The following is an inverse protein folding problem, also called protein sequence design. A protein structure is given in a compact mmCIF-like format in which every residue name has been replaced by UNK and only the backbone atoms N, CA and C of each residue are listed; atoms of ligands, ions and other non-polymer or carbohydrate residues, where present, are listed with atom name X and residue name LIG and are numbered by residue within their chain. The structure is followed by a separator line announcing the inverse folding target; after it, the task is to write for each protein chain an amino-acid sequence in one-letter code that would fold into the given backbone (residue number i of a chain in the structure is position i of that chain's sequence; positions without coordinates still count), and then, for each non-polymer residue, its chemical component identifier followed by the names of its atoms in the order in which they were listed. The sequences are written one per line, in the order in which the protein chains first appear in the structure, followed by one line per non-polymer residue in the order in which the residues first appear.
data_IF_204501427042
#
_entry.id   IF_204501427042
#
_cell.length_a   1.000
_cell.length_b   1.000
_cell.length_c   1.000
_cell.angle_alpha   90.00
_cell.angle_beta   90.00
_cell.angle_gamma   90.00
#
_symmetry.space_group_name_H-M   'P 1'
#
loop_
_entity.id
_entity.type
_entity.pdbx_description
1 polymer ?
#
# COMPACT_ATOMS: atom_id res chain seq x y z
N UNK A 1 4.42 -9.04 -10.07
CA UNK A 1 3.98 -8.39 -8.81
C UNK A 1 2.42 -9.13 -8.75
N UNK A 2 1.89 -9.44 -7.52
CA UNK A 2 0.46 -9.82 -7.61
C UNK A 2 -0.49 -8.45 -6.52
N UNK A 3 -1.35 -8.78 -7.29
CA UNK A 3 -2.35 -7.09 -6.67
C UNK A 3 -3.30 -7.97 -5.94
N UNK A 4 -3.42 -7.89 -4.65
CA UNK A 4 -4.52 -9.12 -3.54
C UNK A 4 -5.04 -8.32 -2.93
N UNK A 5 -6.48 -8.83 -2.77
CA UNK A 5 -7.65 -7.59 -2.40
C UNK A 5 -7.84 -8.45 -1.06
N UNK A 6 -7.30 -7.80 0.50
CA UNK A 6 -7.74 -8.56 1.95
C UNK A 6 -9.28 -7.81 2.40
N UNK A 7 -10.11 -9.26 2.47
CA UNK A 7 -10.88 -8.66 3.55
C UNK A 7 -10.47 -8.10 5.25
N UNK A 8 -10.66 -7.42 6.08
CA UNK A 8 -9.87 -7.46 7.11
C UNK A 8 -11.01 -7.06 8.09
N UNK A 9 -10.21 -7.18 9.52
CA UNK A 9 -11.45 -7.05 10.30
C UNK A 9 -11.69 -5.51 10.56
N UNK A 10 -12.22 -4.84 10.80
CA UNK A 10 -12.62 -3.00 10.79
C UNK A 10 -11.82 -2.49 12.01
N UNK A 11 -10.97 -3.40 12.97
CA UNK A 11 -9.79 -2.72 13.93
C UNK A 11 -9.16 -2.54 12.57
N UNK A 12 -8.66 -2.73 12.11
CA UNK A 12 -7.49 -3.13 11.43
C UNK A 12 -7.54 -1.41 9.67
N UNK A 13 -9.03 -1.46 9.61
CA UNK A 13 -9.13 -0.59 8.63
C UNK A 13 -9.49 0.99 9.39
N UNK A 14 -9.88 0.56 10.72
CA UNK A 14 -10.37 1.70 11.86
C UNK A 14 -8.92 2.43 12.23
N UNK A 15 -7.42 1.29 12.39
CA UNK A 15 -6.52 1.90 12.24
C UNK A 15 -5.43 2.41 11.13
N UNK A 16 -6.03 1.94 10.59
CA UNK A 16 -5.56 2.57 8.59
C UNK A 16 -6.18 4.16 8.31
N UNK A 17 -5.77 5.14 8.85
CA UNK A 17 -5.77 6.35 8.92
C UNK A 17 -5.11 7.44 7.93
N UNK A 18 -3.71 6.91 7.56
CA UNK A 18 -2.94 7.83 6.88
C UNK A 18 -2.08 6.38 5.80
N UNK A 19 -2.32 7.25 4.40
CA UNK A 19 -1.73 6.83 3.18
C UNK A 19 -0.16 6.59 3.59
N UNK A 20 0.56 5.38 3.23
CA UNK A 20 2.04 4.93 3.26
C UNK A 20 1.94 4.18 4.82
N UNK A 21 0.92 3.82 5.35
CA UNK A 21 0.98 2.70 6.62
C UNK A 21 0.88 1.28 5.95
N UNK A 22 1.34 0.57 6.94
CA UNK A 22 1.67 -0.91 5.90
C UNK A 22 0.97 -1.55 7.52
N UNK A 23 0.83 -3.14 7.15
CA UNK A 23 0.53 -3.82 7.95
C UNK A 23 1.36 -5.44 8.20
N UNK A 24 1.05 -5.95 9.80
CA UNK A 24 1.73 -7.61 8.66
C UNK A 24 1.27 -8.90 8.84
N UNK A 25 1.22 -9.22 8.00
CA UNK A 25 0.72 -10.38 7.37
C UNK A 25 1.61 -11.71 7.41
N UNK A 26 0.80 -13.02 7.64
CA UNK A 26 1.30 -14.21 7.38
C UNK A 26 -0.05 -15.39 7.41
N UNK A 27 -0.01 -16.56 6.73
CA UNK A 27 -0.54 -17.67 6.34
C UNK A 27 -0.26 -18.42 7.59
N UNK A 28 0.60 -19.10 8.29
CA UNK A 28 0.67 -20.07 9.19
C UNK A 28 0.81 -19.03 10.59
N UNK A 29 0.67 -19.33 11.66
CA UNK A 29 1.23 -18.58 13.06
C UNK A 29 2.20 -18.92 13.63
N UNK A 30 3.17 -20.37 12.66
CA UNK A 30 4.39 -20.13 12.91
C UNK A 30 5.38 -19.59 12.26
N UNK A 31 4.89 -19.05 11.26
CA UNK A 31 5.97 -18.09 10.51
C UNK A 31 6.32 -16.94 10.39
N UNK A 32 7.54 -16.06 10.07
CA UNK A 32 7.27 -14.97 10.68
C UNK A 32 7.07 -14.05 9.65
N UNK A 33 5.66 -13.25 9.87
CA UNK A 33 4.95 -11.90 9.53
C UNK A 33 6.20 -11.42 8.65
N UNK A 34 5.30 -11.17 6.88
CA UNK A 34 5.95 -10.30 6.35
C UNK A 34 5.51 -8.71 6.74
N UNK A 35 6.00 -7.76 6.40
CA UNK A 35 5.56 -6.18 6.34
C UNK A 35 5.25 -6.00 4.75
N UNK A 36 3.82 -5.39 4.94
CA UNK A 36 3.51 -4.87 3.26
C UNK A 36 2.85 -3.64 3.62
N UNK A 37 3.06 -2.41 2.98
CA UNK A 37 2.71 -0.96 2.88
C UNK A 37 1.21 -1.44 2.42
N UNK A 38 0.40 -0.85 2.36
CA UNK A 38 -1.37 -0.79 2.04
C UNK A 38 -0.72 -0.01 0.53
N UNK A 39 -1.60 -0.61 0.00
CA UNK A 39 -1.60 0.15 -1.24
C UNK A 39 -2.60 0.58 -2.27
N UNK A 40 -3.57 0.37 -1.57
CA UNK A 40 -5.08 1.50 -1.46
C UNK A 40 -5.28 2.76 -0.49
N UNK A 41 -5.96 3.64 -1.46
CA UNK A 41 -5.78 4.34 0.09
C UNK A 41 -6.69 4.24 1.33
N UNK A 42 -6.47 5.34 2.72
CA UNK A 42 -7.83 5.00 3.61
C UNK A 42 -9.23 5.13 3.13
N UNK A 43 -10.09 4.28 3.43
CA UNK A 43 -11.15 4.15 2.72
C UNK A 43 -11.54 4.52 1.66
N UNK A 44 -11.27 3.70 0.90
CA UNK A 44 -10.97 3.28 -0.99
C UNK A 44 -12.32 3.18 -1.38
N UNK A 45 -12.99 3.89 -1.72
CA UNK A 45 -14.21 3.46 -1.95
C UNK A 45 -14.72 2.62 -3.37
N UNK A 46 -13.07 2.30 -3.96
CA UNK A 46 -13.05 1.76 -5.24
C UNK A 46 -13.06 -0.17 -4.76
N UNK A 47 -12.52 -0.06 -3.54
CA UNK A 47 -12.75 -1.51 -2.72
C UNK A 47 -13.87 -2.19 -2.27
N UNK A 48 -14.24 -3.40 -1.97
CA UNK A 48 -15.39 -3.66 -0.95
C UNK A 48 -14.96 -2.83 0.59
N UNK A 49 -16.07 -2.77 1.81
CA UNK A 49 -16.20 -2.86 2.72
C UNK A 49 -15.19 -3.69 3.30
N UNK A 50 -14.56 -2.80 4.68
CA UNK A 50 -13.64 -3.51 5.16
C UNK A 50 -12.26 -4.51 5.00
N UNK A 51 -11.90 -3.78 3.45
CA UNK A 51 -10.61 -4.57 2.53
C UNK A 51 -9.64 -3.35 2.49
N UNK A 52 -8.32 -4.17 2.35
CA UNK A 52 -7.27 -3.32 1.65
C UNK A 52 -6.63 -3.99 0.73
N UNK A 53 -5.99 -3.19 -0.38
CA UNK A 53 -5.29 -3.79 -1.15
C UNK A 53 -3.99 -3.89 -0.90
N UNK A 54 -2.97 -4.71 -1.35
CA UNK A 54 -1.22 -5.05 -1.53
C UNK A 54 -0.85 -5.17 -3.18
N UNK A 55 0.24 -4.76 -2.94
CA UNK A 55 1.33 -4.84 -4.05
C UNK A 55 2.06 -5.93 -3.03
N UNK A 56 2.09 -7.45 -4.03
CA UNK A 56 3.14 -8.49 -3.61
C UNK A 56 3.76 -8.73 -4.14
N UNK A 57 5.50 -8.21 -3.77
CA UNK A 57 6.29 -9.25 -5.04
C UNK A 57 6.96 -10.66 -4.49
N UNK A 58 6.45 -11.78 -4.92
CA UNK A 58 7.06 -13.09 -4.32
C UNK A 58 8.42 -13.04 -4.20
N UNK A 59 8.70 -13.74 -3.06
CA UNK A 59 10.27 -13.76 -2.24
C UNK A 59 10.39 -15.01 -2.11
N UNK A 60 11.05 -16.13 -2.64
CA UNK A 60 10.86 -17.53 -2.03
C UNK A 60 11.09 -17.88 -0.85
N UNK A 61 10.15 -18.87 -0.02
CA UNK A 61 10.73 -18.74 1.32
C UNK A 61 10.58 -17.59 2.34
N UNK A 62 9.54 -16.73 1.58
CA UNK A 62 8.68 -15.91 2.75
C UNK A 62 7.41 -16.20 2.83
N UNK A 63 7.05 -14.85 3.49
CA UNK A 63 5.68 -14.97 3.90
C UNK A 63 4.92 -13.86 2.68
N UNK A 64 5.68 -13.26 1.51
CA UNK A 64 5.00 -12.97 0.36
C UNK A 64 4.78 -13.91 -0.45
N UNK A 65 5.38 -14.74 -0.55
CA UNK A 65 5.60 -15.87 -1.69
C UNK A 65 4.64 -17.07 -1.07
N UNK A 66 3.86 -17.11 0.47
CA UNK A 66 2.98 -17.75 0.98
C UNK A 66 1.37 -17.04 0.62
N UNK A 67 1.95 -16.25 0.57
CA UNK A 67 0.37 -15.04 0.42
C UNK A 67 0.52 -14.92 -0.87
N UNK A 68 1.21 -14.94 -1.76
CA UNK A 68 1.14 -14.86 -3.33
C UNK A 68 0.42 -15.95 -3.90
N UNK A 69 0.86 -17.07 -3.15
CA UNK A 69 0.46 -18.35 -3.57
C UNK A 69 -1.06 -19.01 -3.06
N UNK A 70 -1.28 -17.81 -2.14
CA UNK A 70 -2.56 -18.38 -1.42
C UNK A 70 -4.29 -18.14 -2.30
N UNK A 71 -4.70 -19.32 -2.14
CA UNK A 71 -5.92 -19.07 -3.22
C UNK A 71 -6.70 -18.01 -2.90
N UNK A 72 -7.80 -17.52 -3.55
CA UNK A 72 -8.99 -16.54 -2.96
C UNK A 72 -9.91 -17.21 -2.06
N UNK A 73 -10.10 -16.44 -0.72
CA UNK A 73 -11.18 -17.33 0.08
C UNK A 73 -10.03 -17.51 1.28
N UNK A 74 -8.96 -17.70 0.99
CA UNK A 74 -8.00 -18.34 1.78
C UNK A 74 -7.61 -17.45 3.54
N UNK A 75 -7.30 -17.68 4.31
CA UNK A 75 -7.06 -16.94 5.77
C UNK A 75 -5.82 -16.53 5.72
N UNK A 76 -5.94 -15.33 6.35
CA UNK A 76 -4.56 -14.39 6.35
C UNK A 76 -4.80 -13.95 8.31
N UNK A 77 -3.33 -14.33 8.78
CA UNK A 77 -3.04 -13.29 10.23
C UNK A 77 -2.80 -12.31 9.77
N UNK A 78 -3.60 -10.90 10.20
CA UNK A 78 -3.44 -9.81 9.70
C UNK A 78 -3.15 -8.65 11.59
N UNK A 79 -1.92 -7.99 11.32
CA UNK A 79 -2.07 -6.78 12.23
C UNK A 79 -3.17 -5.66 11.80
N UNK A 80 -3.47 -5.12 12.97
CA UNK A 80 -3.62 -3.89 12.66
C UNK A 80 -2.99 -2.75 11.98
N UNK A 81 -3.61 -1.85 11.33
CA UNK A 81 -1.94 -0.89 10.74
C UNK A 81 -1.05 -0.54 11.39
N UNK A 82 0.00 -0.01 11.28
CA UNK A 82 1.63 0.45 11.69
C UNK A 82 1.70 1.69 10.68
N UNK A 83 2.62 2.44 11.35
CA UNK A 83 3.38 3.50 11.09
C UNK A 83 2.87 4.64 11.19
N UNK A 84 3.30 5.77 10.72
CA UNK A 84 3.24 6.95 10.86
C UNK A 84 2.37 7.41 9.35
N UNK A 85 2.61 6.51 8.29
CA UNK A 85 2.33 7.52 7.12
C UNK A 85 3.00 8.71 6.61
N UNK A 86 2.74 8.96 5.36
CA UNK A 86 3.51 10.19 4.77
C UNK A 86 3.15 11.28 5.39
N UNK A 87 3.84 12.16 5.84
CA UNK A 87 3.39 13.87 6.67
C UNK A 87 3.21 14.42 5.40
N UNK A 88 1.82 14.42 4.96
CA UNK A 88 1.64 15.25 4.05
C UNK A 88 1.09 16.69 4.15
N UNK A 89 0.69 16.46 5.56
CA UNK A 89 0.52 17.53 6.19
C UNK A 89 1.79 18.75 6.19
N UNK A 90 2.86 18.48 6.05
CA UNK A 90 4.11 19.21 6.10
C UNK A 90 4.78 19.40 4.55
N UNK A 91 3.21 19.22 3.82
CA UNK A 91 3.94 19.84 2.53
C UNK A 91 2.17 20.23 1.86
N UNK A 92 1.91 21.89 2.32
CA UNK A 92 -0.05 21.89 1.96
C UNK A 92 0.42 22.72 0.73
N UNK A 93 -0.71 22.73 -0.31
CA UNK A 93 -0.80 22.94 -1.15
C UNK A 93 -0.31 24.76 -1.39
N UNK A 94 -0.07 25.26 -0.61
CA UNK A 94 0.16 26.76 -0.57
C UNK A 94 1.86 26.84 -0.60
N UNK A 95 2.38 25.96 0.01
CA UNK A 95 3.76 26.59 0.63
C UNK A 95 4.57 25.46 -0.21
N UNK A 96 4.19 24.55 -1.57
CA UNK A 96 5.06 23.34 -1.68
C UNK A 96 4.49 23.16 -3.34
N UNK A 97 4.84 23.72 -4.50
CA UNK A 97 4.09 23.79 -5.56
C UNK A 97 4.69 22.41 -6.75
N UNK A 98 5.82 22.14 -6.11
CA UNK A 98 5.97 20.39 -6.84
C UNK A 98 6.43 19.47 -5.56
N UNK A 99 5.81 18.56 -6.27
CA UNK A 99 6.03 17.05 -5.61
C UNK A 99 6.73 16.12 -6.51
N UNK A 100 7.87 15.16 -6.18
CA UNK A 100 8.30 14.47 -6.97
C UNK A 100 8.59 13.39 -6.00
N UNK A 101 7.76 12.00 -6.32
CA UNK A 101 7.97 10.47 -5.74
C UNK A 101 8.58 9.89 -6.80
N UNK A 102 9.73 9.36 -5.65
CA UNK A 102 10.59 8.58 -6.41
C UNK A 102 10.28 6.50 -5.82
N UNK A 103 10.21 5.97 -6.60
CA UNK A 103 9.87 4.56 -6.37
C UNK A 103 10.33 3.15 -7.04
N UNK A 104 10.70 2.21 -6.34
CA UNK A 104 11.28 1.07 -7.04
C UNK A 104 10.46 0.18 -6.64
N UNK A 105 10.49 -1.42 -7.39
CA UNK A 105 9.53 -2.45 -7.25
C UNK A 105 8.40 -2.17 -6.48
N UNK A 106 8.23 -2.74 -5.21
CA UNK A 106 7.07 -2.68 -4.83
C UNK A 106 7.03 -1.60 -3.87
N UNK A 107 8.49 -0.48 -3.55
CA UNK A 107 8.29 0.61 -3.30
C UNK A 107 7.16 2.01 -3.29
N UNK A 108 6.52 1.04 -4.80
CA UNK A 108 5.51 2.13 -5.44
C UNK A 108 4.10 1.93 -4.42
N UNK A 109 3.97 0.63 -3.67
CA UNK A 109 2.68 0.52 -2.82
C UNK A 109 2.00 1.72 -1.84
N UNK A 110 2.85 2.07 -1.34
CA UNK A 110 2.69 3.42 -0.18
C UNK A 110 2.58 4.20 -0.99
N UNK A 111 2.88 4.87 -2.32
CA UNK A 111 2.93 5.94 -2.80
C UNK A 111 1.64 5.65 -3.83
N UNK A 112 0.86 4.70 -3.86
CA UNK A 112 -0.05 4.23 -4.75
C UNK A 112 -1.29 5.06 -3.72
N UNK A 113 -0.78 4.50 -2.31
CA UNK A 113 -1.86 4.54 -1.56
C UNK A 113 -2.15 6.67 -1.37
N UNK A 114 -0.89 7.11 -1.52
CA UNK A 114 -0.55 8.97 -1.50
C UNK A 114 -1.43 9.22 -2.65
N UNK A 115 -1.50 8.90 -4.08
CA UNK A 115 -2.23 9.04 -5.09
C UNK A 115 -3.57 9.00 -4.91
N UNK A 116 -3.93 7.57 -4.86
CA UNK A 116 -5.16 7.75 -4.78
C UNK A 116 -6.22 8.35 -3.74
N UNK A 117 -5.37 8.40 -2.61
CA UNK A 117 -6.58 9.44 -1.31
C UNK A 117 -6.62 11.15 -1.99
N UNK A 118 -5.82 11.63 -2.83
CA UNK A 118 -6.58 12.66 -3.07
C UNK A 118 -5.64 13.80 -2.68
N UNK A 119 -4.83 13.02 -1.53
CA UNK A 119 -4.22 14.27 -0.76
C UNK A 119 -3.18 14.81 -1.05
N UNK A 120 -2.89 14.98 -2.14
CA UNK A 120 -1.35 15.73 -2.53
C UNK A 120 -2.06 16.89 -3.55
N UNK A 121 -3.39 17.18 -3.98
CA UNK A 121 -3.74 18.32 -4.48
C UNK A 121 -3.15 18.48 -5.72
N UNK A 122 -3.46 17.13 -6.55
CA UNK A 122 -2.50 17.46 -7.70
C UNK A 122 -2.76 18.09 -9.19
N UNK A 123 -3.93 19.04 -8.86
CA UNK A 123 -4.71 19.77 -9.92
C UNK A 123 -4.32 21.23 -9.24
N UNK A 124 -4.18 21.42 -8.10
CA UNK A 124 -3.93 22.51 -7.12
C UNK A 124 -2.37 22.90 -7.24
N UNK A 125 -1.59 22.33 -8.00
CA UNK A 125 -0.09 22.72 -7.81
C UNK A 125 0.75 22.64 -9.65
N UNK A 126 1.58 23.13 -9.47
CA UNK A 126 2.46 23.37 -10.96
C UNK A 126 2.95 21.78 -11.51
N UNK A 127 3.41 20.51 -10.45
CA UNK A 127 3.99 19.63 -10.78
C UNK A 127 3.76 18.48 -10.21
N UNK A 128 3.14 17.53 -10.07
CA UNK A 128 2.89 16.16 -8.96
C UNK A 128 3.12 15.21 -10.63
N UNK A 129 4.66 14.37 -9.69
CA UNK A 129 5.33 13.35 -10.58
C UNK A 129 5.70 12.31 -10.09
N UNK A 130 5.05 11.13 -10.68
CA UNK A 130 6.03 9.77 -10.24
C UNK A 130 7.37 9.34 -11.04
N UNK A 131 8.30 9.52 -10.35
CA UNK A 131 9.56 8.60 -11.01
C UNK A 131 9.59 6.99 -10.37
N UNK A 132 8.57 6.40 -11.55
CA UNK A 132 8.67 4.67 -11.32
C UNK A 132 10.21 3.47 -11.62
N UNK A 133 10.92 3.01 -10.83
CA UNK A 133 11.81 2.39 -11.76
C UNK A 133 11.70 0.66 -11.61
N UNK A 134 11.03 0.27 -12.95
CA UNK A 134 11.25 -1.55 -12.95
C UNK A 134 12.28 -2.15 -13.69
N UNK A 135 12.36 -3.06 -13.05
CA UNK A 135 13.51 -3.93 -13.71
C UNK A 135 13.19 -4.15 -15.58
N UNK A 136 12.10 -4.69 -15.74
CA UNK A 136 11.51 -4.46 -17.62
C UNK A 136 10.12 -3.37 -17.48
N UNK A 137 9.96 -2.63 -18.09
CA UNK A 137 8.74 -2.05 -18.77
C UNK A 137 7.30 -3.13 -18.81
N UNK A 138 7.28 -4.23 -18.34
CA UNK A 138 5.97 -5.07 -18.57
C UNK A 138 5.65 -5.54 -17.42
N UNK A 139 6.18 -4.96 -16.29
CA UNK A 139 5.90 -5.65 -14.68
C UNK A 139 5.48 -4.48 -14.08
N UNK A 140 5.73 -3.41 -14.47
CA UNK A 140 4.67 -2.34 -13.70
C UNK A 140 3.21 -2.84 -12.69
N UNK A 141 3.56 -2.38 -11.30
CA UNK A 141 2.35 -2.98 -10.53
C UNK A 141 0.44 -2.73 -10.95
#
# INVERSE_FOLDING_TARGET
MHQIVIGVEKSVTSSFTKPGQYIQAKVEVDNKPGFFAVASAPNASTLPPDSLELLIKSQPGSSAEAIANLAAGGQLLVSTAQGKGFALDKIPVSDVDIVLMFATGSGVSPLKSVIESGLLGASERSLVQLFYGTRNSGKAA
#
